data_IF_473009975144
#
_entry.id   IF_473009975144
#
_cell.length_a   1.000
_cell.length_b   1.000
_cell.length_c   1.000
_cell.angle_alpha   90.00
_cell.angle_beta   90.00
_cell.angle_gamma   90.00
#
_symmetry.space_group_name_H-M   'P 1'
#
loop_
_entity.id
_entity.type
_entity.pdbx_description
1 polymer ?
#
# COMPACT_ATOMS: atom_id res chain seq x y z
N UNK A 1 -15.36 -76.69 -29.37
CA UNK A 1 -16.22 -74.68 -28.92
C UNK A 1 -15.37 -74.00 -30.03
N UNK A 2 -15.75 -73.08 -30.83
CA UNK A 2 -14.85 -72.26 -31.99
C UNK A 2 -15.70 -70.75 -31.74
N UNK A 3 -14.83 -69.71 -31.35
CA UNK A 3 -15.37 -68.67 -31.11
C UNK A 3 -14.31 -67.70 -32.11
N UNK A 4 -16.27 -67.33 -32.64
CA UNK A 4 -15.92 -66.22 -33.32
C UNK A 4 -15.49 -64.93 -33.11
N UNK A 5 -14.37 -64.64 -33.69
CA UNK A 5 -13.52 -62.92 -33.34
C UNK A 5 -14.04 -62.09 -33.99
N UNK A 6 -15.06 -62.50 -34.68
CA UNK A 6 -15.66 -61.11 -35.74
C UNK A 6 -16.35 -60.40 -35.02
N UNK A 7 -17.16 -60.85 -33.63
CA UNK A 7 -18.31 -59.96 -32.83
C UNK A 7 -17.45 -58.98 -31.97
N UNK A 8 -15.80 -58.23 -32.13
CA UNK A 8 -15.32 -57.76 -31.20
C UNK A 8 -14.65 -56.82 -31.94
N UNK A 9 -14.95 -56.38 -33.13
CA UNK A 9 -14.42 -55.78 -34.08
C UNK A 9 -14.92 -53.97 -33.96
N UNK A 10 -16.41 -54.09 -33.43
CA UNK A 10 -16.87 -52.75 -33.36
C UNK A 10 -17.63 -52.00 -32.25
N UNK A 11 -16.39 -52.52 -31.14
CA UNK A 11 -16.60 -52.18 -29.68
C UNK A 11 -16.04 -50.39 -29.59
N UNK A 12 -16.83 -49.57 -29.77
CA UNK A 12 -16.41 -47.83 -29.22
C UNK A 12 -15.52 -47.90 -28.65
N UNK A 13 -14.38 -47.54 -28.79
CA UNK A 13 -12.79 -46.92 -27.44
C UNK A 13 -13.71 -46.39 -26.35
N UNK A 14 -14.23 -46.54 -25.42
CA UNK A 14 -15.21 -45.56 -24.07
C UNK A 14 -14.32 -45.04 -23.47
N UNK A 15 -12.55 -44.92 -23.57
CA UNK A 15 -11.68 -44.23 -22.65
C UNK A 15 -10.79 -43.40 -23.54
N UNK A 16 -11.88 -42.03 -23.89
CA UNK A 16 -11.57 -40.39 -24.48
C UNK A 16 -11.68 -39.70 -23.25
N UNK A 17 -10.68 -39.83 -22.38
CA UNK A 17 -10.79 -38.57 -21.33
C UNK A 17 -10.64 -37.14 -21.92
N UNK A 18 -11.84 -36.41 -21.77
CA UNK A 18 -11.95 -34.97 -22.12
C UNK A 18 -11.46 -34.29 -21.02
N UNK A 19 -10.39 -33.69 -20.93
CA UNK A 19 -9.83 -32.73 -20.25
C UNK A 19 -10.18 -31.50 -20.60
N UNK A 20 -11.23 -31.20 -19.93
CA UNK A 20 -11.50 -29.74 -19.43
C UNK A 20 -10.74 -29.25 -18.88
N UNK A 21 -9.69 -28.28 -19.01
CA UNK A 21 -9.14 -27.32 -18.20
C UNK A 21 -9.93 -26.36 -17.61
N UNK A 22 -10.71 -25.74 -16.64
CA UNK A 22 -11.21 -25.08 -16.41
C UNK A 22 -10.12 -24.08 -15.74
N UNK A 23 -10.10 -22.65 -16.27
CA UNK A 23 -9.05 -21.62 -16.09
C UNK A 23 -9.42 -21.39 -14.68
N UNK A 24 -8.62 -21.61 -13.98
CA UNK A 24 -8.88 -21.18 -11.98
C UNK A 24 -9.26 -19.27 -12.80
N UNK A 25 -9.55 -18.33 -12.04
CA UNK A 25 -8.98 -16.87 -11.93
C UNK A 25 -7.65 -16.85 -11.38
N UNK A 26 -6.99 -16.29 -11.60
CA UNK A 26 -5.74 -15.73 -11.33
C UNK A 26 -5.90 -14.83 -9.88
N UNK A 27 -5.41 -15.59 -8.85
CA UNK A 27 -6.09 -14.96 -7.12
C UNK A 27 -4.75 -13.59 -7.17
N UNK A 28 -5.49 -12.50 -7.57
CA UNK A 28 -4.44 -11.04 -7.06
C UNK A 28 -3.86 -11.27 -5.76
N UNK A 29 -2.73 -11.40 -5.70
CA UNK A 29 -2.26 -10.82 -4.23
C UNK A 29 -2.44 -9.63 -3.61
N UNK A 30 -3.26 -10.03 -2.89
CA UNK A 30 -3.89 -8.49 -1.93
C UNK A 30 -2.18 -8.20 -0.88
N UNK A 31 -1.68 -6.73 -1.45
CA UNK A 31 -0.57 -6.29 -0.71
C UNK A 31 -0.99 -5.65 0.33
N UNK A 32 -0.51 -6.19 1.88
CA UNK A 32 -0.62 -6.02 3.43
C UNK A 32 -0.62 -4.43 3.18
N UNK A 33 -1.72 -3.46 3.47
CA UNK A 33 -2.00 -2.31 3.43
C UNK A 33 -2.16 -1.42 4.64
N UNK A 34 -0.76 -1.29 5.48
CA UNK A 34 -1.20 -0.79 6.30
C UNK A 34 -1.76 0.93 6.70
N UNK A 35 -2.91 0.85 7.54
CA UNK A 35 -3.58 2.16 7.25
C UNK A 35 -3.85 2.98 8.65
N UNK A 36 -3.19 4.27 9.24
CA UNK A 36 -3.34 5.10 10.36
C UNK A 36 -4.62 4.57 10.73
N UNK A 37 -5.06 4.42 11.80
CA UNK A 37 -6.27 4.72 12.69
C UNK A 37 -7.20 5.89 12.64
N UNK A 38 -8.40 5.96 12.59
CA UNK A 38 -9.04 6.81 12.04
C UNK A 38 -8.94 8.01 13.33
N UNK A 39 -8.81 7.86 14.81
CA UNK A 39 -7.82 8.39 15.91
C UNK A 39 -7.25 9.20 15.65
N UNK A 40 -5.50 8.46 15.05
CA UNK A 40 -4.42 9.14 14.76
C UNK A 40 -4.76 10.31 13.63
N UNK A 41 -5.34 9.55 12.55
CA UNK A 41 -6.04 11.13 11.52
C UNK A 41 -6.75 12.42 12.59
N UNK A 42 -7.50 11.70 13.26
CA UNK A 42 -8.36 13.15 13.83
C UNK A 42 -7.27 14.04 14.62
N UNK A 43 -5.95 13.35 15.30
CA UNK A 43 -5.31 14.25 15.92
C UNK A 43 -4.37 15.11 14.86
N UNK A 44 -4.35 14.54 13.95
CA UNK A 44 -3.66 15.55 12.64
C UNK A 44 -4.43 16.52 11.92
N UNK A 45 -5.61 15.84 11.66
CA UNK A 45 -6.92 16.67 10.82
C UNK A 45 -7.29 17.80 11.89
N UNK A 46 -7.26 17.60 12.98
CA UNK A 46 -7.14 19.15 14.03
C UNK A 46 -6.47 20.32 13.34
N UNK A 47 -7.28 21.00 12.70
CA UNK A 47 -6.56 22.22 12.37
C UNK A 47 -6.10 23.36 13.03
N UNK A 48 -4.66 22.80 12.77
CA UNK A 48 -4.24 23.80 13.55
C UNK A 48 -4.60 25.72 13.27
N UNK A 49 -5.54 26.22 13.55
CA UNK A 49 -5.67 27.49 14.21
C UNK A 49 -5.14 28.03 15.00
N UNK A 50 -3.62 27.97 15.10
CA UNK A 50 -2.97 28.95 15.92
C UNK A 50 -2.67 30.37 15.54
N UNK A 51 -3.28 31.46 15.34
CA UNK A 51 -3.11 32.14 15.37
C UNK A 51 -2.06 33.27 15.11
N UNK A 52 -1.21 32.61 16.40
CA UNK A 52 0.08 32.76 17.33
C UNK A 52 0.89 32.22 16.11
N UNK A 53 0.59 31.12 16.01
CA UNK A 53 1.80 30.31 15.02
C UNK A 53 1.74 30.58 13.92
N UNK A 54 1.19 31.35 12.84
CA UNK A 54 0.98 32.10 11.77
C UNK A 54 1.62 32.95 11.53
N UNK A 55 1.54 34.00 12.44
CA UNK A 55 2.15 35.19 12.94
C UNK A 55 3.29 35.11 13.34
N UNK A 56 4.40 34.19 13.99
CA UNK A 56 5.56 33.57 14.30
C UNK A 56 6.08 33.56 12.95
N UNK A 57 5.48 32.81 11.96
CA UNK A 57 5.94 32.22 10.77
C UNK A 57 5.89 32.97 9.78
N UNK A 58 5.09 33.79 9.55
CA UNK A 58 5.12 35.47 9.01
C UNK A 58 6.36 36.25 9.03
N UNK A 59 6.13 36.55 10.60
CA UNK A 59 7.68 37.54 11.23
C UNK A 59 9.23 36.96 10.81
N UNK A 60 9.18 35.17 10.52
CA UNK A 60 9.94 34.33 10.75
C UNK A 60 10.55 34.59 8.88
N UNK A 61 9.38 34.77 8.25
CA UNK A 61 9.64 34.61 6.48
C UNK A 61 10.13 36.17 6.10
N UNK A 62 9.48 37.22 6.77
CA UNK A 62 10.07 38.64 6.81
C UNK A 62 11.50 38.65 6.89
N UNK A 63 11.76 38.43 8.04
CA UNK A 63 13.53 38.62 8.63
C UNK A 63 14.17 37.79 7.40
N UNK A 64 13.93 36.55 7.14
CA UNK A 64 14.72 35.38 6.29
C UNK A 64 14.74 36.56 4.76
N UNK A 65 13.52 36.83 4.52
CA UNK A 65 13.35 38.08 2.95
C UNK A 65 14.53 39.22 3.00
N UNK A 66 14.22 39.81 4.31
CA UNK A 66 15.12 40.70 4.52
C UNK A 66 16.76 40.32 4.57
N UNK A 67 17.07 39.19 4.78
CA UNK A 67 18.50 38.59 4.97
C UNK A 67 18.96 39.00 6.55
N UNK A 68 18.05 38.99 7.73
CA UNK A 68 19.02 39.22 8.84
C UNK A 68 18.54 37.98 9.57
N UNK A 69 17.84 37.47 8.99
CA UNK A 69 17.94 35.80 10.08
C UNK A 69 18.87 34.92 10.07
N UNK A 70 19.42 35.12 11.51
CA UNK A 70 20.07 34.30 11.95
C UNK A 70 20.15 33.62 13.41
N UNK A 71 20.62 32.54 13.16
CA UNK A 71 19.97 31.97 14.74
C UNK A 71 21.40 30.79 15.09
N UNK A 72 21.63 30.79 16.50
CA UNK A 72 22.56 30.47 16.94
C UNK A 72 22.80 29.18 17.29
N UNK A 73 23.83 28.62 16.58
CA UNK A 73 24.11 27.14 16.62
C UNK A 73 24.02 26.46 17.81
N UNK A 74 24.52 27.24 19.08
CA UNK A 74 24.05 26.60 20.27
C UNK A 74 22.80 26.14 21.01
N UNK A 75 21.96 26.89 20.45
CA UNK A 75 20.37 26.84 20.59
C UNK A 75 19.63 25.76 19.35
N UNK A 76 20.29 25.30 18.40
CA UNK A 76 20.43 24.40 17.20
C UNK A 76 20.39 23.09 18.15
N UNK A 77 21.64 23.33 18.69
CA UNK A 77 22.08 21.78 19.31
C UNK A 77 21.57 20.84 20.64
N UNK A 78 20.86 22.22 21.35
CA UNK A 78 20.06 22.13 22.60
C UNK A 78 19.09 21.22 22.22
N UNK A 79 18.32 21.13 20.66
CA UNK A 79 16.99 21.05 20.21
C UNK A 79 17.42 19.27 19.76
N UNK A 80 18.39 19.02 19.47
CA UNK A 80 18.68 17.64 18.90
C UNK A 80 19.31 16.75 20.50
N UNK A 81 19.61 17.38 21.56
CA UNK A 81 20.58 16.32 22.46
C UNK A 81 18.83 16.03 23.58
N UNK A 82 17.36 17.07 23.27
CA UNK A 82 16.82 16.31 24.14
C UNK A 82 16.08 15.71 23.87
N UNK A 83 15.85 14.94 22.83
CA UNK A 83 15.73 13.86 21.57
C UNK A 83 15.26 12.65 22.61
#
# INVERSE_FOLDING_TARGET
MRIDSAKWVHLPNTYEKKTQHETKPELTRQTDQLSISAEARARFEEPVKQPDRLEKINALKAEINAGTYTRDAREIAKRFLQG
#
